data_IF_181615663841
#
_entry.id   IF_181615663841
#
_cell.length_a   1.000
_cell.length_b   1.000
_cell.length_c   1.000
_cell.angle_alpha   90.00
_cell.angle_beta   90.00
_cell.angle_gamma   90.00
#
_symmetry.space_group_name_H-M   'P 1'
#
loop_
_entity.id
_entity.type
_entity.pdbx_description
1 polymer ?
#
# COMPACT_ATOMS: atom_id res chain seq x y z
N UNK A 1 -14.83 31.90 -10.21
CA UNK A 1 -14.33 31.15 -9.18
C UNK A 1 -14.47 29.52 -9.21
N UNK A 2 -13.12 29.00 -9.43
CA UNK A 2 -13.33 27.57 -9.58
C UNK A 2 -13.87 26.91 -8.14
N UNK A 3 -14.97 25.75 -8.45
CA UNK A 3 -15.40 25.41 -7.21
C UNK A 3 -14.55 23.94 -6.59
N UNK A 4 -13.95 24.48 -5.56
CA UNK A 4 -13.27 23.44 -4.75
C UNK A 4 -13.92 21.99 -4.67
N UNK A 5 -14.29 21.27 -5.75
CA UNK A 5 -14.29 19.75 -5.43
C UNK A 5 -13.94 19.22 -4.30
N UNK A 6 -14.30 19.11 -3.37
CA UNK A 6 -13.97 18.22 -1.63
C UNK A 6 -13.85 16.78 -2.45
N UNK A 7 -12.66 16.38 -2.58
CA UNK A 7 -12.39 14.76 -3.49
C UNK A 7 -12.74 14.18 -1.92
N UNK A 8 -14.19 13.00 -1.68
CA UNK A 8 -14.76 12.28 -1.10
C UNK A 8 -13.44 11.25 -0.90
N UNK A 9 -12.46 11.26 0.64
CA UNK A 9 -11.77 10.94 0.38
C UNK A 9 -11.23 9.18 0.45
N UNK A 10 -11.17 8.71 -0.53
CA UNK A 10 -11.30 7.57 -0.91
C UNK A 10 -10.26 6.87 0.05
N UNK A 11 -10.58 6.06 0.98
CA UNK A 11 -9.77 5.23 2.27
C UNK A 11 -8.67 4.66 1.43
N UNK A 12 -7.34 4.74 1.48
CA UNK A 12 -6.44 4.49 0.67
C UNK A 12 -6.21 2.68 1.78
N UNK A 13 -5.85 2.12 0.91
CA UNK A 13 -5.68 0.63 2.08
C UNK A 13 -4.50 0.79 1.71
N UNK A 14 -4.18 -0.66 3.84
CA UNK A 14 -3.10 -0.30 4.19
C UNK A 14 -1.71 -1.05 3.36
N UNK A 15 -0.74 -0.51 3.88
CA UNK A 15 0.59 -0.89 3.56
C UNK A 15 0.27 -2.62 3.19
N UNK A 16 0.44 -3.29 3.95
CA UNK A 16 0.64 -4.60 3.72
C UNK A 16 -0.91 -5.02 3.10
N UNK A 17 -1.89 -4.73 2.69
CA UNK A 17 -3.13 -5.01 1.89
C UNK A 17 -2.78 -5.31 0.78
N UNK A 18 -1.50 -4.23 0.05
CA UNK A 18 -1.86 -3.52 -1.36
C UNK A 18 0.21 -4.52 -1.49
N UNK A 19 1.18 -5.06 -0.35
CA UNK A 19 1.55 -5.71 -0.92
C UNK A 19 1.05 -7.35 -1.03
N UNK A 20 -0.08 -7.45 -0.41
CA UNK A 20 -0.98 -9.02 -0.49
C UNK A 20 -1.22 -8.60 -1.89
N UNK A 21 -2.50 -7.95 -2.10
CA UNK A 21 -2.54 -7.84 -3.54
C UNK A 21 -1.55 -7.45 -4.62
N UNK A 22 -0.69 -7.12 -4.62
CA UNK A 22 0.63 -7.24 -5.37
C UNK A 22 0.62 -8.89 -5.59
N UNK A 23 1.48 -9.46 -4.31
CA UNK A 23 1.24 -11.17 -4.49
C UNK A 23 0.42 -11.72 -5.17
N UNK A 24 -0.47 -11.68 -5.14
CA UNK A 24 -2.22 -12.10 -5.83
C UNK A 24 -1.70 -12.13 -7.11
N UNK A 25 -1.65 -10.82 -7.18
CA UNK A 25 -1.49 -10.38 -8.76
C UNK A 25 -0.15 -11.20 -9.75
N UNK A 26 0.76 -11.14 -8.74
CA UNK A 26 2.01 -12.29 -9.20
C UNK A 26 1.39 -13.79 -9.57
N UNK A 27 0.99 -14.17 -8.82
CA UNK A 27 0.55 -15.41 -7.93
C UNK A 27 -0.35 -15.72 -9.11
N UNK A 28 -0.84 -14.82 -10.09
CA UNK A 28 -1.97 -15.17 -10.94
C UNK A 28 -1.86 -14.76 -12.23
N UNK A 29 -0.39 -14.39 -12.50
CA UNK A 29 0.39 -14.32 -13.89
C UNK A 29 0.88 -13.39 -14.41
N UNK A 30 0.63 -12.10 -13.51
CA UNK A 30 0.50 -10.60 -14.27
C UNK A 30 1.76 -10.47 -14.70
N UNK A 31 2.66 -10.73 -14.48
CA UNK A 31 4.20 -10.73 -15.35
C UNK A 31 4.84 -9.67 -14.24
N UNK A 32 4.31 -8.81 -13.56
CA UNK A 32 4.77 -8.52 -12.31
C UNK A 32 6.10 -8.88 -11.13
N UNK A 33 7.29 -8.56 -11.05
CA UNK A 33 7.63 -8.35 -10.05
C UNK A 33 7.62 -7.46 -8.51
N UNK A 34 8.22 -8.51 -7.38
CA UNK A 34 8.05 -7.11 -6.06
C UNK A 34 9.59 -6.47 -5.94
N UNK A 35 9.45 -5.23 -5.92
CA UNK A 35 10.66 -4.35 -5.88
C UNK A 35 11.75 -4.65 -4.95
N UNK A 36 12.70 -4.73 -5.23
CA UNK A 36 14.11 -4.69 -4.39
C UNK A 36 14.05 -4.23 -3.08
N UNK A 37 13.96 -4.40 -1.97
CA UNK A 37 13.67 -3.98 -1.18
C UNK A 37 15.01 -2.75 -1.42
N UNK A 38 14.59 -1.97 -0.85
CA UNK A 38 16.20 -0.24 -0.99
C UNK A 38 15.92 0.66 -2.54
N UNK A 39 15.52 -0.29 -3.58
CA UNK A 39 15.28 0.36 -4.60
C UNK A 39 13.97 1.81 -5.05
N UNK A 40 14.15 2.29 -5.60
CA UNK A 40 13.51 3.31 -5.97
C UNK A 40 11.67 2.65 -5.82
N UNK A 41 11.11 3.34 -5.28
CA UNK A 41 9.65 3.05 -4.94
C UNK A 41 8.78 1.79 -4.43
N UNK A 42 9.74 1.24 -4.01
CA UNK A 42 9.67 0.24 -2.99
C UNK A 42 9.63 0.55 -1.46
N UNK A 43 8.60 -0.41 -0.82
CA UNK A 43 8.53 0.01 0.71
C UNK A 43 9.31 0.53 1.72
N UNK A 44 9.70 1.41 2.05
CA UNK A 44 10.65 1.98 3.29
C UNK A 44 10.52 1.33 4.32
N UNK A 45 11.44 0.95 4.98
CA UNK A 45 11.18 0.75 6.68
C UNK A 45 10.61 1.63 7.59
N UNK A 46 10.85 2.83 7.19
CA UNK A 46 10.33 3.79 7.96
C UNK A 46 8.25 3.49 7.62
N UNK A 47 7.66 3.18 6.11
CA UNK A 47 6.48 2.57 5.85
C UNK A 47 6.39 1.63 6.63
N UNK A 48 7.05 0.25 6.65
CA UNK A 48 6.01 -0.75 7.98
C UNK A 48 6.13 -0.22 9.04
N UNK A 49 7.40 0.57 9.64
CA UNK A 49 6.88 1.01 11.49
C UNK A 49 5.87 1.39 11.35
N UNK A 50 5.53 2.93 10.56
CA UNK A 50 4.17 3.05 10.56
C UNK A 50 3.27 2.61 10.62
N UNK A 51 2.96 1.62 9.55
CA UNK A 51 1.75 0.73 8.96
C UNK A 51 1.54 -0.25 10.66
N UNK A 52 2.82 -0.40 11.07
CA UNK A 52 2.91 -1.27 12.31
C UNK A 52 1.45 -0.32 13.20
N UNK A 53 1.90 0.91 13.77
CA UNK A 53 1.04 1.36 14.57
C UNK A 53 -0.06 1.54 14.64
N UNK A 54 -0.97 1.31 12.71
CA UNK A 54 -2.09 1.59 12.64
C UNK A 54 -2.77 -0.02 12.78
N UNK A 55 -1.98 -1.07 13.42
CA UNK A 55 -2.40 -2.33 13.24
C UNK A 55 -4.05 -2.42 14.30
N UNK A 56 -4.50 -3.19 14.45
CA UNK A 56 -5.73 -2.82 15.16
C UNK A 56 -5.65 -4.10 16.13
N UNK A 57 -5.68 -3.87 17.53
CA UNK A 57 -5.56 -4.99 18.66
C UNK A 57 -6.30 -6.36 17.75
N UNK A 58 -5.80 -7.39 17.68
CA UNK A 58 -6.55 -8.91 17.66
C UNK A 58 -7.70 -8.88 18.59
N UNK A 59 -8.73 -8.75 17.99
CA UNK A 59 -10.30 -9.34 18.69
C UNK A 59 -10.51 -11.00 19.20
#
# INVERSE_FOLDING_TARGET
>A
MAAKKKAKKAVKKGLYYNINAKKKRIAKGSGEKMRKPGSKGAPTDKAFRDSAKTAKKRR
#
